data_IF_047394344994
#
_entry.id   IF_047394344994
#
_cell.length_a   1.000
_cell.length_b   1.000
_cell.length_c   1.000
_cell.angle_alpha   90.00
_cell.angle_beta   90.00
_cell.angle_gamma   90.00
#
_symmetry.space_group_name_H-M   'P 1'
#
loop_
_entity.id
_entity.type
_entity.pdbx_description
1 polymer ?
#
# COMPACT_ATOMS: atom_id res chain seq x y z
N UNK A 1 73.12 1.05 -9.86
CA UNK A 1 72.23 1.85 -9.15
C UNK A 1 71.63 2.39 -10.00
N UNK A 2 70.17 1.20 -10.57
CA UNK A 2 69.12 1.77 -11.17
C UNK A 2 67.93 0.83 -11.04
N UNK A 3 67.62 0.27 -9.97
CA UNK A 3 66.61 -0.83 -9.66
C UNK A 3 65.56 -0.48 -8.44
N UNK A 4 65.63 0.59 -7.90
CA UNK A 4 64.99 1.25 -6.77
C UNK A 4 62.92 1.76 -7.21
N UNK A 5 63.50 1.91 -8.56
CA UNK A 5 62.52 3.54 -9.09
C UNK A 5 61.64 2.67 -9.50
N UNK A 6 61.33 1.67 -10.44
CA UNK A 6 60.12 0.74 -10.92
C UNK A 6 59.28 0.30 -10.00
N UNK A 7 59.91 -0.61 -9.17
CA UNK A 7 59.27 -1.25 -7.97
C UNK A 7 58.56 -0.72 -7.20
N UNK A 8 58.72 0.92 -6.64
CA UNK A 8 57.79 2.20 -5.63
C UNK A 8 56.82 2.49 -6.56
N UNK A 9 57.23 2.64 -7.98
CA UNK A 9 55.98 3.08 -8.97
C UNK A 9 54.91 2.15 -9.32
N UNK A 10 55.30 0.80 -9.22
CA UNK A 10 53.91 -0.56 -9.52
C UNK A 10 53.43 -0.81 -7.82
N UNK A 11 54.17 -0.36 -6.86
CA UNK A 11 53.24 -0.38 -5.42
C UNK A 11 52.47 0.80 -5.32
N UNK A 12 52.87 2.01 -5.76
CA UNK A 12 51.91 2.93 -5.67
C UNK A 12 50.92 2.68 -6.59
N UNK A 13 50.87 2.67 -7.54
CA UNK A 13 49.76 2.34 -8.54
C UNK A 13 48.81 1.11 -8.27
N UNK A 14 48.87 0.29 -7.20
CA UNK A 14 48.41 -0.53 -6.86
C UNK A 14 47.62 -0.16 -5.97
N UNK A 15 48.11 0.90 -4.52
CA UNK A 15 47.85 1.12 -3.86
C UNK A 15 46.73 2.25 -4.16
N UNK A 16 47.07 3.22 -5.37
CA UNK A 16 45.91 3.78 -6.19
C UNK A 16 44.47 3.18 -6.87
N UNK A 17 45.09 2.06 -6.90
CA UNK A 17 43.67 1.13 -7.86
C UNK A 17 43.19 0.41 -6.76
N UNK A 18 43.55 0.02 -5.73
CA UNK A 18 42.53 -0.52 -4.58
C UNK A 18 42.21 0.27 -3.76
N UNK A 19 42.29 1.65 -3.40
CA UNK A 19 42.01 2.86 -3.22
C UNK A 19 40.36 3.13 -4.06
N UNK A 20 40.84 3.38 -4.89
CA UNK A 20 39.98 3.63 -6.16
C UNK A 20 38.74 3.07 -6.17
N UNK A 21 38.85 0.91 -6.11
CA UNK A 21 37.88 0.05 -6.02
C UNK A 21 36.81 0.73 -4.73
N UNK A 22 37.43 0.85 -3.39
CA UNK A 22 37.20 1.09 -2.20
C UNK A 22 36.40 2.11 -1.80
N UNK A 23 36.60 3.51 -2.89
CA UNK A 23 36.02 4.59 -2.32
C UNK A 23 34.24 4.66 -3.70
N UNK A 24 34.47 3.90 -4.55
CA UNK A 24 33.42 3.92 -5.91
C UNK A 24 32.53 2.59 -5.32
N UNK A 25 32.58 1.72 -4.23
CA UNK A 25 31.47 0.94 -3.53
C UNK A 25 30.67 1.68 -2.38
N UNK A 26 30.53 2.82 -1.97
CA UNK A 26 30.05 3.14 -1.35
C UNK A 26 28.69 3.85 -1.93
N UNK A 27 27.50 2.32 -1.58
CA UNK A 27 26.34 2.94 -1.74
C UNK A 27 25.79 4.40 -1.89
N UNK A 28 25.98 4.55 -3.69
CA UNK A 28 24.94 5.30 -4.14
C UNK A 28 23.23 5.31 -4.29
N UNK A 29 22.94 5.83 -2.68
CA UNK A 29 21.25 5.74 -2.43
C UNK A 29 21.11 6.36 -3.88
N UNK A 30 20.22 5.19 -4.21
CA UNK A 30 19.21 5.46 -5.57
C UNK A 30 18.36 6.70 -5.56
N UNK A 31 18.95 7.55 -6.58
CA UNK A 31 18.70 8.71 -7.14
C UNK A 31 16.81 8.64 -7.44
N UNK A 32 16.35 10.23 -6.77
CA UNK A 32 15.06 10.04 -6.66
C UNK A 32 14.59 10.18 -7.95
N UNK A 33 13.57 9.02 -8.55
CA UNK A 33 13.01 8.62 -9.68
C UNK A 33 11.95 9.02 -9.82
N UNK A 34 11.20 10.25 -10.57
CA UNK A 34 9.47 10.02 -10.84
C UNK A 34 8.98 9.30 -11.51
N UNK A 35 8.55 7.82 -10.70
CA UNK A 35 7.68 7.33 -11.39
C UNK A 35 6.51 7.53 -11.25
N UNK A 36 5.93 7.90 -12.66
CA UNK A 36 4.62 8.36 -13.33
C UNK A 36 3.91 6.98 -13.95
N UNK A 37 3.95 5.66 -13.58
CA UNK A 37 3.40 4.91 -13.90
C UNK A 37 3.46 3.48 -12.35
N UNK A 38 2.38 3.34 -11.94
CA UNK A 38 1.93 2.08 -11.31
C UNK A 38 2.07 0.61 -11.88
N UNK A 39 2.95 0.06 -12.17
CA UNK A 39 3.27 -1.26 -13.28
C UNK A 39 2.85 -2.41 -12.62
N UNK A 40 2.34 -2.52 -11.24
CA UNK A 40 1.50 -3.57 -10.44
C UNK A 40 -0.03 -2.75 -10.15
N UNK A 41 -0.40 -1.80 -10.65
CA UNK A 41 -1.68 -1.18 -10.71
C UNK A 41 -2.94 -1.87 -11.31
N UNK A 42 -2.56 -2.80 -12.20
CA UNK A 42 -3.27 -3.35 -13.50
C UNK A 42 -2.77 -4.95 -13.24
N UNK A 43 -2.41 -5.53 -11.90
CA UNK A 43 -2.08 -6.89 -11.99
C UNK A 43 -2.46 -7.51 -10.89
N UNK A 44 -3.65 -8.34 -11.09
CA UNK A 44 -4.49 -8.86 -10.74
C UNK A 44 -6.11 -8.85 -10.34
N UNK A 45 -6.46 -9.40 -9.56
CA UNK A 45 -8.15 -9.22 -9.48
C UNK A 45 -8.31 -7.65 -9.27
N UNK A 46 -9.36 -6.65 -10.55
CA UNK A 46 -9.73 -5.89 -10.05
C UNK A 46 -10.83 -5.23 -8.89
N UNK A 47 -9.97 -4.75 -7.92
CA UNK A 47 -11.27 -4.56 -6.27
C UNK A 47 -11.77 -2.92 -6.95
N UNK A 48 -13.18 -3.09 -7.31
CA UNK A 48 -14.25 -2.09 -7.43
C UNK A 48 -14.81 -1.58 -5.91
N UNK A 49 -14.26 -0.76 -5.20
CA UNK A 49 -14.17 -0.43 -3.87
C UNK A 49 -15.22 0.99 -3.27
N UNK A 50 -16.31 0.86 -2.73
CA UNK A 50 -16.46 2.23 -2.14
C UNK A 50 -15.85 2.06 -0.93
N UNK A 51 -14.74 2.85 -0.45
CA UNK A 51 -13.80 2.87 0.80
C UNK A 51 -14.29 3.59 1.68
N UNK A 52 -15.76 5.05 2.17
CA UNK A 52 -16.14 5.24 2.87
C UNK A 52 -17.41 5.34 2.94
N UNK A 53 -17.85 4.68 3.75
CA UNK A 53 -19.83 4.21 3.84
C UNK A 53 -20.22 4.69 5.00
N UNK A 54 -21.56 5.43 5.22
CA UNK A 54 -22.44 5.55 6.37
C UNK A 54 -24.05 4.83 6.58
N UNK A 55 -24.15 4.12 7.75
CA UNK A 55 -25.27 3.40 7.48
C UNK A 55 -26.29 4.48 8.80
N UNK A 56 -27.47 3.55 9.28
CA UNK A 56 -28.35 4.24 10.03
C UNK A 56 -27.43 3.92 11.55
N UNK A 57 -26.57 3.48 11.67
CA UNK A 57 -25.84 3.40 12.50
C UNK A 57 -25.14 4.73 13.40
N UNK A 58 -24.75 5.15 12.38
CA UNK A 58 -24.39 7.12 12.76
C UNK A 58 -25.14 7.88 12.10
N UNK A 59 -24.91 8.12 11.18
CA UNK A 59 -25.15 9.62 10.42
C UNK A 59 -25.97 9.34 8.49
N UNK A 60 -25.42 7.53 8.52
CA UNK A 60 -25.94 7.38 7.01
C UNK A 60 -27.59 7.12 7.07
N UNK A 61 -28.04 7.25 5.84
CA UNK A 61 -29.32 6.61 6.03
C UNK A 61 -30.14 5.38 5.66
N UNK A 62 -29.24 4.33 5.30
CA UNK A 62 -29.20 2.96 4.85
C UNK A 62 -28.73 2.13 5.90
N UNK A 63 -30.21 1.00 6.18
CA UNK A 63 -29.36 -0.28 6.57
C UNK A 63 -28.06 -1.09 5.51
N UNK A 64 -27.34 -1.74 6.36
CA UNK A 64 -26.21 -2.12 6.10
C UNK A 64 -26.83 -3.33 4.98
N UNK A 65 -27.54 -3.94 4.75
CA UNK A 65 -28.22 -4.80 3.30
C UNK A 65 -28.45 -3.88 2.25
N UNK A 66 -28.86 -2.46 2.69
CA UNK A 66 -29.68 -2.22 1.82
C UNK A 66 -28.68 -1.12 0.95
N UNK A 67 -27.53 -0.87 1.69
CA UNK A 67 -26.33 -0.04 1.06
C UNK A 67 -25.36 -1.14 0.24
N UNK A 68 -25.12 -2.57 0.86
CA UNK A 68 -24.76 -3.25 -0.09
C UNK A 68 -25.61 -3.85 -1.13
N UNK A 69 -27.14 -3.42 -1.39
CA UNK A 69 -27.52 -4.15 -2.92
C UNK A 69 -27.27 -2.47 -3.61
N UNK A 70 -27.10 -1.67 -3.22
CA UNK A 70 -26.39 -0.22 -4.20
C UNK A 70 -25.22 -0.57 -4.36
N UNK A 71 -23.95 -1.20 -3.68
CA UNK A 71 -23.17 -1.27 -3.68
C UNK A 71 -23.07 -2.52 -5.05
N UNK A 72 -23.41 -3.54 -4.85
CA UNK A 72 -23.67 -4.30 -5.45
C UNK A 72 -23.72 -4.15 -6.81
N UNK A 73 -25.47 -3.13 -6.98
CA UNK A 73 -26.31 -3.10 -8.12
C UNK A 73 -24.97 -1.52 -9.64
N UNK A 74 -23.77 -1.11 -8.28
CA UNK A 74 -23.22 -0.01 -9.30
C UNK A 74 -21.80 -0.57 -9.36
N UNK A 75 -21.62 -2.33 -9.28
CA UNK A 75 -20.32 -2.59 -9.59
C UNK A 75 -19.65 -2.72 -8.80
N UNK A 76 -19.53 -2.62 -7.60
CA UNK A 76 -18.47 -2.80 -6.44
C UNK A 76 -18.31 -4.20 -5.99
N UNK A 77 -17.19 -4.69 -5.86
CA UNK A 77 -17.01 -5.88 -5.10
C UNK A 77 -16.71 -6.01 -4.14
N UNK A 78 -16.16 -4.47 -3.57
CA UNK A 78 -16.24 -4.48 -2.08
C UNK A 78 -16.93 -3.16 -1.31
N UNK A 79 -17.36 -3.27 -0.35
CA UNK A 79 -17.75 -2.03 0.32
C UNK A 79 -17.25 -2.09 1.73
N UNK A 80 -16.99 -0.38 2.22
CA UNK A 80 -15.97 -0.51 3.55
C UNK A 80 -17.90 0.33 4.19
N UNK A 81 -17.60 -0.41 5.71
CA UNK A 81 -18.90 0.55 6.17
C UNK A 81 -18.16 0.90 7.55
N UNK A 82 -18.43 2.33 7.49
CA UNK A 82 -17.08 3.17 8.45
C UNK A 82 -17.85 3.82 9.24
N UNK A 83 -19.08 3.58 10.02
CA UNK A 83 -20.04 4.19 10.61
C UNK A 83 -18.76 5.29 11.81
N UNK A 84 -19.19 6.30 12.17
CA UNK A 84 -18.48 7.25 13.45
C UNK A 84 -18.48 6.71 14.61
N UNK A 85 -17.52 6.40 15.70
CA UNK A 85 -17.30 5.98 17.08
C UNK A 85 -17.24 7.20 17.91
N UNK A 86 -18.22 8.26 17.64
CA UNK A 86 -18.62 8.89 18.90
C UNK A 86 -19.69 8.43 19.40
N UNK A 87 -20.08 9.48 20.53
CA UNK A 87 -20.79 8.89 21.85
C UNK A 87 -22.58 8.67 21.36
N UNK A 88 -22.71 9.52 20.51
CA UNK A 88 -24.30 9.31 19.61
C UNK A 88 -24.30 8.19 18.79
N UNK A 89 -23.63 7.46 18.65
CA UNK A 89 -23.42 6.73 17.57
C UNK A 89 -23.85 5.25 18.05
N UNK A 90 -24.39 4.16 17.36
CA UNK A 90 -24.49 2.56 17.55
C UNK A 90 -23.38 1.92 17.10
N UNK A 91 -22.51 2.45 16.50
CA UNK A 91 -21.53 1.52 15.57
C UNK A 91 -20.87 0.47 16.76
N UNK A 92 -20.46 -0.49 16.38
CA UNK A 92 -19.61 -1.32 16.87
C UNK A 92 -20.75 -1.92 18.13
N UNK A 93 -21.88 -1.57 18.09
CA UNK A 93 -23.16 -2.76 18.91
C UNK A 93 -23.22 -4.06 18.50
N UNK A 94 -23.47 -5.70 19.59
CA UNK A 94 -24.10 -6.33 18.50
C UNK A 94 -24.58 -6.59 17.81
N UNK A 95 -25.78 -5.30 17.73
CA UNK A 95 -26.81 -5.28 16.49
C UNK A 95 -25.91 -5.09 15.29
N UNK A 96 -25.09 -3.80 15.01
CA UNK A 96 -24.38 -3.75 14.05
C UNK A 96 -23.52 -4.79 13.22
N UNK A 97 -23.10 -5.62 14.18
CA UNK A 97 -22.07 -6.49 13.82
C UNK A 97 -23.43 -7.54 13.20
N UNK A 98 -24.38 -7.47 13.89
CA UNK A 98 -25.45 -8.54 13.35
C UNK A 98 -25.82 -8.30 12.03
N UNK A 99 -26.29 -6.88 11.94
CA UNK A 99 -26.84 -6.58 10.26
C UNK A 99 -25.44 -6.62 9.28
N UNK A 100 -24.30 -6.62 9.27
CA UNK A 100 -23.04 -6.51 9.07
C UNK A 100 -23.14 -7.81 8.42
N UNK A 101 -23.05 -9.03 9.18
CA UNK A 101 -23.08 -10.57 9.42
C UNK A 101 -24.35 -11.05 8.30
N UNK A 102 -25.27 -10.28 8.58
CA UNK A 102 -26.52 -10.36 7.43
C UNK A 102 -26.32 -10.09 5.93
N UNK A 103 -25.54 -8.96 5.76
CA UNK A 103 -25.99 -8.24 4.64
C UNK A 103 -24.02 -9.16 3.87
N UNK A 104 -22.73 -9.77 4.78
CA UNK A 104 -21.65 -10.68 4.00
C UNK A 104 -23.22 -11.95 3.77
N UNK A 105 -23.80 -12.25 4.70
CA UNK A 105 -24.22 -13.74 3.64
C UNK A 105 -25.64 -13.10 2.68
N UNK A 106 -26.01 -12.23 2.75
CA UNK A 106 -27.11 -11.99 1.26
C UNK A 106 -26.13 -11.61 0.34
N UNK A 107 -24.75 -11.08 0.47
CA UNK A 107 -23.83 -10.48 -0.65
C UNK A 107 -22.83 -11.08 -0.64
N UNK A 108 -22.58 -12.45 -0.57
CA UNK A 108 -21.52 -13.04 -0.24
C UNK A 108 -20.17 -12.73 -1.20
N UNK A 109 -20.18 -12.13 -2.55
CA UNK A 109 -19.68 -12.20 -3.64
C UNK A 109 -18.73 -10.67 -3.54
N UNK A 110 -19.54 -9.62 -2.38
CA UNK A 110 -19.22 -8.62 -2.14
C UNK A 110 -18.20 -8.40 -0.96
#
# INVERSE_FOLDING_TARGET
MRTRFAASTCVVLLVFLSAVCFVGGCSRSPEAEFVTSVPWGLLGPTVILDSHTHTVFSDGALAPQALAAIAVSNGCTALAITDHGDLQATAATPDYFAQIETARKQFPDL
#
